data_IF_548301148779
#
_entry.id   IF_548301148779
#
_cell.length_a   1.000
_cell.length_b   1.000
_cell.length_c   1.000
_cell.angle_alpha   90.00
_cell.angle_beta   90.00
_cell.angle_gamma   90.00
#
_symmetry.space_group_name_H-M   'P 1'
#
loop_
_entity.id
_entity.type
_entity.pdbx_description
1 polymer ?
#
# COMPACT_ATOMS: atom_id res chain seq x y z
N UNK A 1 -14.71 23.95 13.81
CA UNK A 1 -13.01 24.24 13.62
C UNK A 1 -12.48 23.43 13.73
N UNK A 2 -12.08 22.29 12.26
CA UNK A 2 -11.43 21.27 12.27
C UNK A 2 -9.82 21.53 12.75
N UNK A 3 -9.36 21.32 13.65
CA UNK A 3 -7.58 21.40 13.89
C UNK A 3 -7.62 20.64 12.65
N UNK A 4 -6.77 21.14 11.90
CA UNK A 4 -5.54 20.68 10.85
C UNK A 4 -5.03 19.45 11.95
N UNK A 5 -5.26 18.21 11.11
CA UNK A 5 -4.24 17.24 11.50
C UNK A 5 -3.16 17.32 11.39
N UNK A 6 -1.69 17.94 12.13
CA UNK A 6 -0.70 17.74 12.28
C UNK A 6 -0.35 16.27 11.76
N UNK A 7 0.11 15.78 10.42
CA UNK A 7 0.32 14.66 10.13
C UNK A 7 1.24 13.95 11.24
N UNK A 8 1.14 13.04 12.04
CA UNK A 8 1.96 12.35 13.20
C UNK A 8 2.95 11.48 12.39
N UNK A 9 2.58 10.88 11.03
CA UNK A 9 3.92 10.27 10.48
C UNK A 9 4.61 11.20 9.85
N UNK A 10 6.32 10.55 10.38
CA UNK A 10 7.15 11.87 9.68
C UNK A 10 6.98 11.52 8.18
N UNK A 11 7.34 13.28 7.80
CA UNK A 11 7.32 13.37 6.47
C UNK A 11 8.37 12.45 5.72
N UNK A 12 9.23 12.23 6.22
CA UNK A 12 10.06 11.00 5.27
C UNK A 12 9.81 9.52 5.11
N UNK A 13 9.19 9.40 6.07
CA UNK A 13 8.20 7.97 6.23
C UNK A 13 7.35 8.32 5.32
N UNK A 14 6.70 8.82 5.42
CA UNK A 14 4.96 9.30 4.23
C UNK A 14 5.51 9.60 2.99
N UNK A 15 6.95 10.08 2.31
CA UNK A 15 7.40 10.09 1.05
C UNK A 15 7.41 9.20 0.64
N UNK A 16 8.36 8.25 1.75
CA UNK A 16 8.90 6.66 0.95
C UNK A 16 7.39 6.01 0.77
N UNK A 17 6.17 6.18 1.53
CA UNK A 17 5.37 5.59 1.59
C UNK A 17 4.46 5.44 0.06
N UNK A 18 4.45 6.87 -0.11
CA UNK A 18 3.71 7.21 -1.66
C UNK A 18 4.61 6.83 -2.96
N UNK A 19 5.99 6.69 -2.23
CA UNK A 19 6.78 6.04 -3.86
C UNK A 19 6.72 4.64 -3.85
N UNK A 20 6.57 3.80 -2.73
CA UNK A 20 5.94 2.66 -2.64
C UNK A 20 4.93 2.24 -3.28
N UNK A 21 4.00 3.08 -3.32
CA UNK A 21 2.77 2.97 -3.95
C UNK A 21 2.97 2.96 -5.37
N UNK A 22 3.49 3.97 -5.97
CA UNK A 22 3.98 3.90 -7.23
C UNK A 22 5.02 2.96 -7.63
N UNK A 23 5.48 2.53 -6.93
CA UNK A 23 6.43 1.52 -7.19
C UNK A 23 5.85 0.18 -7.59
N UNK A 24 4.56 0.01 -6.83
CA UNK A 24 3.83 -1.14 -6.72
C UNK A 24 2.67 -0.52 -8.32
N UNK A 25 2.19 0.37 -8.42
CA UNK A 25 1.37 0.51 -10.03
C UNK A 25 2.90 -0.11 -11.36
N UNK A 26 4.01 0.29 -11.08
CA UNK A 26 4.69 0.38 -11.98
C UNK A 26 5.14 -1.35 -12.34
N UNK A 27 4.67 -2.11 -11.29
CA UNK A 27 5.05 -3.51 -11.64
C UNK A 27 3.52 -4.45 -11.69
N UNK A 28 2.91 -3.71 -12.62
CA UNK A 28 1.73 -4.18 -12.55
C UNK A 28 1.59 -5.72 -13.05
N UNK A 29 2.39 -5.89 -14.26
CA UNK A 29 3.19 -7.11 -15.14
C UNK A 29 3.42 -7.91 -14.40
N UNK A 30 4.43 -7.68 -13.03
CA UNK A 30 4.73 -8.91 -12.63
C UNK A 30 3.22 -9.44 -11.54
N UNK A 31 2.42 -8.60 -11.20
CA UNK A 31 1.83 -9.31 -10.18
C UNK A 31 0.31 -9.38 -11.37
N UNK A 32 0.01 -9.25 -12.74
CA UNK A 32 -0.66 -10.28 -13.59
C UNK A 32 0.08 -11.81 -13.94
N UNK A 33 1.35 -11.70 -14.30
CA UNK A 33 2.16 -13.26 -14.11
C UNK A 33 2.01 -14.16 -13.02
N UNK A 34 2.03 -13.34 -11.69
CA UNK A 34 1.35 -14.27 -10.78
C UNK A 34 0.66 -15.01 -10.60
N UNK A 35 -0.83 -14.13 -10.96
CA UNK A 35 -1.97 -14.39 -11.24
C UNK A 35 -2.66 -15.27 -12.04
N UNK A 36 -1.88 -15.25 -13.49
CA UNK A 36 -1.57 -16.25 -14.43
C UNK A 36 -1.28 -17.11 -14.18
N UNK A 37 -0.39 -17.41 -13.53
CA UNK A 37 0.29 -18.65 -12.98
C UNK A 37 -0.16 -19.36 -12.10
N UNK A 38 -0.72 -18.80 -10.52
CA UNK A 38 -2.11 -19.49 -9.53
C UNK A 38 -3.34 -19.09 -10.17
N UNK A 39 -4.29 -19.22 -11.07
CA UNK A 39 -5.29 -19.18 -11.49
C UNK A 39 -6.30 -20.08 -10.48
N UNK A 40 -5.64 -21.26 -10.19
CA UNK A 40 -6.43 -21.83 -9.99
C UNK A 40 -6.87 -21.48 -7.97
N UNK A 41 -5.91 -20.85 -7.85
CA UNK A 41 -5.95 -20.31 -6.41
C UNK A 41 -6.71 -18.87 -6.48
N UNK A 42 -6.86 -18.47 -7.58
CA UNK A 42 -7.17 -16.64 -8.33
C UNK A 42 -8.76 -17.28 -8.67
N UNK A 43 -9.51 -17.24 -7.47
CA UNK A 43 -11.19 -17.64 -7.74
C UNK A 43 -11.73 -16.43 -7.76
N UNK A 44 -11.22 -15.25 -7.32
CA UNK A 44 -11.74 -14.00 -7.89
C UNK A 44 -10.26 -13.21 -8.07
N UNK A 45 -9.59 -13.32 -9.54
CA UNK A 45 -8.80 -12.42 -9.84
C UNK A 45 -8.83 -11.22 -9.17
N UNK A 46 -9.49 -9.99 -9.29
CA UNK A 46 -9.30 -8.65 -8.40
C UNK A 46 -9.01 -8.74 -6.85
N UNK A 47 -9.67 -9.74 -5.85
CA UNK A 47 -9.23 -10.11 -4.86
C UNK A 47 -8.63 -10.95 -4.36
N UNK A 48 -6.90 -11.54 -5.53
CA UNK A 48 -5.98 -12.04 -5.62
C UNK A 48 -5.07 -10.70 -5.97
N UNK A 49 -5.75 -9.73 -6.67
CA UNK A 49 -4.58 -8.70 -7.11
C UNK A 49 -4.48 -7.97 -5.99
N UNK A 50 -5.70 -7.58 -5.27
CA UNK A 50 -5.54 -6.82 -3.99
C UNK A 50 -4.59 -7.25 -2.94
N UNK A 51 -5.24 -8.41 -2.61
CA UNK A 51 -4.00 -9.19 -1.80
C UNK A 51 -2.56 -9.17 -1.57
N UNK A 52 -2.13 -9.14 -2.71
CA UNK A 52 -1.12 -9.05 -3.16
C UNK A 52 -0.61 -7.95 -3.23
N UNK A 53 -1.32 -6.59 -3.67
CA UNK A 53 -0.68 -5.45 -3.61
C UNK A 53 -1.04 -4.44 -2.12
N UNK A 54 -2.16 -5.06 -1.61
CA UNK A 54 -1.76 -4.58 0.76
C UNK A 54 -0.97 -5.12 1.14
N UNK A 55 -0.41 -6.85 0.61
CA UNK A 55 0.36 -6.98 1.37
C UNK A 55 1.61 -6.85 1.14
N UNK A 56 2.20 -6.51 -0.02
CA UNK A 56 3.20 -5.93 -0.40
C UNK A 56 3.56 -4.32 0.86
N UNK A 57 2.27 -3.47 -0.07
CA UNK A 57 2.48 -1.85 0.75
C UNK A 57 2.16 -2.40 2.48
N UNK A 58 1.63 -2.94 2.80
CA UNK A 58 1.90 -3.33 4.65
C UNK A 58 2.68 -3.60 5.38
N UNK A 59 3.33 -4.94 4.23
CA UNK A 59 5.27 -5.14 4.96
C UNK A 59 6.16 -4.13 4.62
N UNK A 60 6.09 -2.87 3.16
CA UNK A 60 6.55 -1.89 3.41
C UNK A 60 6.93 -0.91 4.36
N UNK A 61 5.50 -0.65 4.49
CA UNK A 61 5.11 0.32 6.17
C UNK A 61 5.72 0.00 7.12
N UNK A 62 5.41 -1.65 7.33
CA UNK A 62 6.47 -2.04 9.26
C UNK A 62 7.94 -1.72 9.18
N UNK A 63 8.41 -2.27 7.19
CA UNK A 63 9.66 -2.06 7.23
C UNK A 63 10.28 -0.83 7.14
N UNK A 64 9.33 0.26 6.66
CA UNK A 64 10.13 1.61 6.76
C UNK A 64 9.93 2.38 7.59
N UNK A 65 9.05 1.65 8.70
CA UNK A 65 9.03 2.71 10.10
C UNK A 65 9.99 2.30 10.43
N UNK A 66 10.26 1.28 10.64
CA UNK A 66 11.08 0.58 11.45
C UNK A 66 12.90 0.87 10.66
N UNK A 67 13.09 0.89 9.70
CA UNK A 67 14.15 1.81 8.77
C UNK A 67 14.11 3.38 9.28
N UNK A 68 13.14 3.80 8.89
CA UNK A 68 13.53 5.20 9.27
C UNK A 68 13.33 5.87 10.73
N UNK A 69 12.29 5.09 11.87
CA UNK A 69 11.99 5.65 12.88
C UNK A 69 13.20 4.83 14.31
N UNK A 70 13.69 3.36 13.90
CA UNK A 70 14.12 2.29 14.73
C UNK A 70 13.38 1.96 15.56
N UNK A 71 12.08 1.87 15.61
CA UNK A 71 10.82 1.18 15.74
C UNK A 71 9.65 0.99 15.07
N UNK A 72 8.62 0.31 15.75
CA UNK A 72 7.45 -0.41 15.11
C UNK A 72 6.87 0.56 14.65
N UNK A 73 5.60 0.77 13.93
CA UNK A 73 4.39 1.70 13.81
C UNK A 73 3.60 1.66 14.96
N UNK A 74 3.30 3.49 15.18
CA UNK A 74 2.31 3.61 16.27
C UNK A 74 1.05 3.50 15.30
N UNK A 75 -0.15 2.81 16.04
CA UNK A 75 -1.64 3.15 16.09
C UNK A 75 -1.84 4.51 14.64
N UNK A 76 -1.51 5.24 15.14
CA UNK A 76 -1.43 6.62 14.71
C UNK A 76 -1.14 6.71 13.56
N UNK A 77 0.09 6.23 13.27
CA UNK A 77 1.05 6.22 12.12
C UNK A 77 0.43 5.42 11.47
N UNK A 78 -0.33 4.09 11.61
CA UNK A 78 -0.89 3.00 11.07
C UNK A 78 -2.01 3.52 10.21
N UNK A 79 -2.63 4.42 10.87
CA UNK A 79 -4.04 4.59 10.55
C UNK A 79 -4.37 6.35 9.27
N UNK A 80 -2.42 6.88 9.50
CA UNK A 80 -2.63 7.61 8.54
C UNK A 80 -2.07 6.84 7.13
N UNK A 81 -1.41 5.70 7.33
CA UNK A 81 -1.58 4.72 6.39
C UNK A 81 -2.53 4.24 5.81
N UNK A 82 -3.59 4.07 6.58
CA UNK A 82 -4.58 3.93 5.67
C UNK A 82 -5.17 4.68 4.76
N UNK A 83 -5.04 5.77 5.49
CA UNK A 83 -6.01 7.31 4.77
C UNK A 83 -5.18 7.23 3.81
N UNK A 84 -4.51 6.97 3.40
CA UNK A 84 -3.04 7.05 2.25
C UNK A 84 -3.81 6.71 0.86
N UNK A 85 -4.00 4.97 1.52
CA UNK A 85 -4.27 3.86 0.56
C UNK A 85 -5.74 4.17 0.22
N UNK A 86 -6.74 4.64 1.05
CA UNK A 86 -7.81 5.18 0.87
C UNK A 86 -8.23 6.21 -0.02
N UNK A 87 -6.70 7.48 0.24
CA UNK A 87 -7.49 8.20 -0.83
C UNK A 87 -6.71 8.28 -2.64
N UNK A 88 -5.54 6.79 -1.76
CA UNK A 88 -6.00 6.27 -3.42
C UNK A 88 -6.33 4.96 -4.29
N UNK A 89 -7.47 4.96 -3.53
CA UNK A 89 -8.23 3.53 -3.85
C UNK A 89 -8.49 3.50 -5.47
N UNK A 90 -9.05 4.57 -6.07
CA UNK A 90 -9.56 4.62 -7.06
C UNK A 90 -8.33 4.49 -7.82
N UNK A 91 -7.52 4.67 -7.98
CA UNK A 91 -6.00 4.46 -8.75
C UNK A 91 -5.89 2.73 -8.24
N UNK A 92 -5.63 2.68 -7.49
CA UNK A 92 -5.89 1.13 -7.07
C UNK A 92 -6.91 0.04 -8.62
N UNK A 93 -8.05 0.56 -8.25
CA UNK A 93 -9.18 0.14 -9.05
C UNK A 93 -8.94 0.09 -10.72
N UNK A 94 -8.24 1.69 -11.15
CA UNK A 94 -8.00 1.70 -12.33
C UNK A 94 -6.48 0.74 -13.15
N UNK A 95 -5.59 0.26 -11.76
CA UNK A 95 -4.56 -0.36 -12.47
C UNK A 95 -4.60 -1.93 -12.62
N UNK A 96 -5.71 -2.52 -11.48
CA UNK A 96 -5.72 -3.92 -11.35
C UNK A 96 -7.41 -4.89 -11.39
N UNK A 97 -8.20 -3.63 -11.53
CA UNK A 97 -10.10 -4.30 -11.49
C UNK A 97 -9.87 -4.36 -13.18
N UNK A 98 -8.99 -4.48 -14.12
CA UNK A 98 -9.61 -4.77 -15.46
C UNK A 98 -9.41 -6.31 -16.13
#
# INVERSE_FOLDING_TARGET
MLEDSIGNMDEKLREVIEKKIDAVFARTDEIKKIIESLDELATKTDAFSFGIIIGRLYNSFYYQCRRVLQRDPTEQEFSEFLEILKKRQSEFLKEFSK
#
